data_IF_538969716429
#
_entry.id   IF_538969716429
#
_cell.length_a   1.000
_cell.length_b   1.000
_cell.length_c   1.000
_cell.angle_alpha   90.00
_cell.angle_beta   90.00
_cell.angle_gamma   90.00
#
_symmetry.space_group_name_H-M   'P 1'
#
loop_
_entity.id
_entity.type
_entity.pdbx_description
1 polymer ?
#
# COMPACT_ATOMS: atom_id res chain seq x y z
N UNK A 1 3.34 -11.51 22.82
CA UNK A 1 3.31 -10.56 22.14
C UNK A 1 4.08 -9.80 20.76
N UNK A 2 5.34 -8.91 20.84
CA UNK A 2 5.70 -8.64 19.65
C UNK A 2 6.41 -9.35 19.39
N UNK A 3 7.39 -10.61 19.73
CA UNK A 3 8.05 -11.57 19.30
C UNK A 3 7.07 -12.42 18.48
N UNK A 4 6.13 -12.84 18.87
CA UNK A 4 4.97 -13.78 17.81
C UNK A 4 4.39 -13.19 16.51
N UNK A 5 3.96 -11.72 16.74
CA UNK A 5 3.83 -10.90 16.05
C UNK A 5 4.95 -10.53 15.00
N UNK A 6 6.00 -10.22 15.44
CA UNK A 6 7.32 -10.64 14.79
C UNK A 6 7.61 -11.38 13.70
N UNK A 7 7.66 -12.92 14.60
CA UNK A 7 7.69 -14.27 13.70
C UNK A 7 6.51 -14.06 12.63
N UNK A 8 5.49 -13.65 12.81
CA UNK A 8 4.25 -14.21 11.69
C UNK A 8 4.30 -13.21 10.79
N UNK A 9 5.09 -11.99 11.09
CA UNK A 9 5.85 -10.72 10.06
C UNK A 9 6.57 -11.20 8.96
N UNK A 10 7.72 -11.70 9.45
CA UNK A 10 8.81 -12.06 8.71
C UNK A 10 8.38 -14.14 7.49
N UNK A 11 7.44 -14.38 8.44
CA UNK A 11 7.04 -15.59 7.44
C UNK A 11 6.36 -14.73 6.47
N UNK A 12 5.07 -13.33 6.65
CA UNK A 12 4.00 -13.24 5.52
C UNK A 12 5.22 -12.41 4.63
N UNK A 13 6.18 -11.83 5.13
CA UNK A 13 7.31 -10.96 4.10
C UNK A 13 8.07 -11.75 3.15
N UNK A 14 7.78 -13.08 3.74
CA UNK A 14 8.86 -14.28 2.82
C UNK A 14 7.77 -14.60 1.73
N UNK A 15 6.62 -15.04 2.36
CA UNK A 15 5.66 -15.21 1.29
C UNK A 15 5.42 -14.35 0.30
N UNK A 16 5.28 -13.53 0.26
CA UNK A 16 5.77 -12.48 -0.59
C UNK A 16 6.28 -12.41 -1.28
N UNK A 17 7.53 -12.68 -1.11
CA UNK A 17 9.02 -12.83 -1.81
C UNK A 17 9.13 -13.78 -2.55
N UNK A 18 8.60 -15.13 -2.12
CA UNK A 18 8.39 -16.14 -2.69
C UNK A 18 7.37 -16.35 -3.80
N UNK A 19 6.02 -15.90 -3.94
CA UNK A 19 5.75 -15.01 -4.48
C UNK A 19 5.87 -14.17 -5.97
N UNK A 20 6.54 -13.26 -5.61
CA UNK A 20 7.11 -12.34 -6.56
C UNK A 20 8.13 -13.18 -7.40
N UNK A 21 8.88 -14.51 -7.09
CA UNK A 21 9.96 -15.14 -7.22
C UNK A 21 9.51 -16.22 -8.23
N UNK A 22 7.94 -16.66 -7.88
CA UNK A 22 7.18 -17.70 -8.88
C UNK A 22 6.58 -16.68 -9.79
N UNK A 23 6.14 -15.13 -9.95
CA UNK A 23 5.34 -14.47 -10.79
C UNK A 23 6.58 -13.99 -11.46
N UNK A 24 7.79 -14.01 -11.68
CA UNK A 24 8.84 -13.51 -12.66
C UNK A 24 9.61 -14.69 -12.81
N UNK A 25 9.45 -16.31 -12.67
CA UNK A 25 9.90 -16.75 -12.99
C UNK A 25 11.59 -16.91 -12.49
N UNK A 26 12.10 -16.14 -11.19
CA UNK A 26 13.14 -16.17 -10.36
C UNK A 26 14.06 -17.18 -9.45
N UNK A 27 13.93 -18.37 -9.73
CA UNK A 27 14.95 -19.72 -9.35
C UNK A 27 15.38 -19.01 -7.80
N UNK A 28 16.17 -18.27 -7.45
CA UNK A 28 16.93 -17.90 -6.59
C UNK A 28 15.52 -17.11 -5.55
N UNK A 29 14.70 -16.47 -5.94
CA UNK A 29 13.84 -15.80 -4.94
C UNK A 29 12.79 -17.01 -4.10
N UNK A 30 12.75 -18.29 -5.17
CA UNK A 30 12.07 -19.43 -4.58
C UNK A 30 13.09 -19.52 -3.23
N UNK A 31 13.73 -19.81 -3.04
CA UNK A 31 14.87 -21.14 -2.28
C UNK A 31 14.81 -19.49 -0.60
N UNK A 32 14.15 -20.15 0.37
CA UNK A 32 13.34 -20.34 1.32
C UNK A 32 14.86 -19.56 2.51
N UNK A 33 15.71 -19.47 2.29
CA UNK A 33 16.77 -18.97 3.07
C UNK A 33 16.97 -17.64 2.23
N UNK A 34 17.10 -17.18 0.78
CA UNK A 34 17.10 -16.07 0.36
C UNK A 34 16.53 -14.96 0.59
N UNK A 35 14.77 -16.13 0.07
CA UNK A 35 13.93 -14.84 0.63
C UNK A 35 13.70 -14.21 1.90
N UNK A 36 14.29 -15.28 2.78
CA UNK A 36 14.32 -14.26 4.28
C UNK A 36 15.44 -13.43 4.66
N UNK A 37 16.51 -13.89 3.94
CA UNK A 37 17.94 -12.86 3.96
C UNK A 37 17.33 -11.75 3.09
N UNK A 38 17.05 -11.46 2.02
CA UNK A 38 16.15 -10.15 1.79
C UNK A 38 15.06 -9.43 2.48
N UNK A 39 14.02 -10.49 3.04
CA UNK A 39 13.28 -9.36 3.73
C UNK A 39 13.74 -8.82 5.23
N UNK A 40 14.51 -9.68 5.77
CA UNK A 40 15.42 -9.27 7.30
C UNK A 40 16.42 -8.07 6.51
N UNK A 41 17.25 -7.93 5.18
CA UNK A 41 17.76 -7.03 4.86
C UNK A 41 16.85 -5.61 4.51
N UNK A 42 15.73 -5.81 3.67
CA UNK A 42 15.26 -4.84 3.55
C UNK A 42 14.93 -3.94 4.71
N UNK A 43 14.08 -4.93 5.74
CA UNK A 43 13.76 -4.63 7.09
C UNK A 43 14.68 -3.71 7.61
N UNK A 44 16.39 -4.19 7.65
CA UNK A 44 17.46 -3.73 8.57
C UNK A 44 18.13 -2.37 7.61
N UNK A 45 17.69 -2.37 6.32
CA UNK A 45 18.28 -1.06 5.29
C UNK A 45 16.50 0.40 5.74
N UNK A 46 15.55 -0.26 5.87
CA UNK A 46 14.73 0.34 6.39
C UNK A 46 15.01 1.09 8.14
N UNK A 47 15.32 0.42 9.02
CA UNK A 47 15.31 0.77 10.62
C UNK A 47 16.25 1.45 10.77
N UNK A 48 17.57 1.26 9.80
CA UNK A 48 18.90 1.99 10.50
C UNK A 48 19.42 2.15 9.21
N UNK A 49 18.65 2.43 7.82
CA UNK A 49 18.68 3.29 7.03
C UNK A 49 17.66 4.95 7.12
N UNK A 50 17.35 5.08 7.75
CA UNK A 50 16.36 5.71 8.58
C UNK A 50 16.58 6.18 9.83
N UNK A 51 16.58 5.72 10.74
CA UNK A 51 17.17 6.11 12.04
C UNK A 51 18.62 6.74 12.32
N UNK A 52 19.08 8.10 12.37
CA UNK A 52 20.18 8.03 12.89
C UNK A 52 20.50 7.55 14.43
N UNK A 53 21.57 7.64 14.94
CA UNK A 53 22.09 7.01 16.39
C UNK A 53 21.25 6.99 17.71
N UNK A 54 19.89 7.65 17.22
CA UNK A 54 18.69 7.54 18.03
C UNK A 54 18.00 6.76 17.79
N UNK A 55 17.70 5.57 17.58
CA UNK A 55 16.64 5.08 17.08
C UNK A 55 15.32 5.36 16.61
N UNK A 56 15.07 6.53 15.95
CA UNK A 56 14.17 7.57 15.61
C UNK A 56 13.55 7.02 14.14
N UNK A 57 13.85 5.54 13.85
CA UNK A 57 13.94 4.95 12.05
C UNK A 57 12.65 4.93 12.16
N UNK A 58 11.57 4.16 13.48
CA UNK A 58 10.76 3.68 13.39
C UNK A 58 9.61 4.96 13.11
N UNK A 59 10.06 6.30 13.30
CA UNK A 59 8.36 7.15 14.03
C UNK A 59 8.75 7.81 12.36
N UNK A 60 9.85 7.87 12.06
CA UNK A 60 9.97 7.93 10.33
C UNK A 60 9.21 7.33 9.37
N UNK A 61 9.09 5.93 9.37
CA UNK A 61 8.19 4.67 8.67
C UNK A 61 6.90 5.36 8.90
N UNK A 62 6.61 5.30 10.06
CA UNK A 62 5.19 5.31 10.69
C UNK A 62 4.31 5.98 9.63
N UNK A 63 4.61 7.22 8.95
CA UNK A 63 3.30 7.82 7.71
C UNK A 63 3.62 6.57 7.02
N UNK A 64 4.26 6.11 6.42
CA UNK A 64 3.93 5.33 5.12
C UNK A 64 3.14 4.35 5.43
N UNK A 65 3.50 3.56 6.64
CA UNK A 65 2.31 2.86 6.93
C UNK A 65 1.06 3.09 6.88
N UNK A 66 0.65 4.12 7.72
CA UNK A 66 -0.47 4.88 7.77
C UNK A 66 -0.84 5.06 5.96
N UNK A 67 -0.20 5.33 5.42
CA UNK A 67 -0.65 5.73 3.74
C UNK A 67 -1.09 4.78 2.97
N UNK A 68 -0.16 3.41 3.68
CA UNK A 68 -0.23 2.01 2.76
C UNK A 68 -1.21 1.57 3.36
N UNK A 69 -2.17 2.06 4.74
CA UNK A 69 -3.16 1.66 5.13
C UNK A 69 -4.26 1.79 4.28
N UNK A 70 -4.23 3.00 4.40
CA UNK A 70 -5.42 4.24 4.03
C UNK A 70 -5.48 3.59 2.44
N UNK A 71 -4.69 3.05 1.61
CA UNK A 71 -4.71 2.40 0.10
C UNK A 71 -5.50 1.14 0.14
N UNK A 72 -4.74 0.68 1.01
CA UNK A 72 -5.88 -0.56 1.13
C UNK A 72 -7.12 -0.65 1.84
N UNK A 73 -7.32 0.12 2.31
CA UNK A 73 -9.13 0.33 2.72
C UNK A 73 -9.71 0.74 2.03
N UNK A 74 -9.00 2.06 0.85
CA UNK A 74 -9.62 2.05 -0.11
C UNK A 74 -9.82 0.65 -1.44
N UNK A 75 -8.51 0.12 -1.76
CA UNK A 75 -9.41 -1.38 -2.28
C UNK A 75 -10.70 -1.97 -1.76
N UNK A 76 -10.51 -1.96 -0.66
CA UNK A 76 -11.65 -2.43 -0.41
C UNK A 76 -13.18 -2.07 0.04
N UNK A 77 -12.95 -0.67 -0.06
CA UNK A 77 -14.24 -0.24 -0.03
C UNK A 77 -14.89 0.36 -1.84
N UNK A 78 -13.73 -0.05 -2.54
CA UNK A 78 -13.97 -0.38 -3.98
C UNK A 78 -14.30 -1.77 -3.91
N UNK A 79 -14.23 -2.62 -3.74
CA UNK A 79 -14.76 -4.00 -3.68
C UNK A 79 -15.87 -3.72 -3.04
N UNK A 80 -15.98 -3.42 -2.05
CA UNK A 80 -17.17 -3.65 -1.91
C UNK A 80 -18.44 -2.84 -2.33
N UNK A 81 -18.11 -1.18 -2.77
CA UNK A 81 -19.13 -0.46 -3.59
C UNK A 81 -19.40 -1.43 -5.20
N UNK A 82 -18.32 -1.68 -5.45
CA UNK A 82 -18.94 -2.87 -7.17
C UNK A 82 -20.11 -3.63 -6.81
N UNK A 83 -19.64 -4.25 -5.71
CA UNK A 83 -20.69 -5.62 -5.37
C UNK A 83 -21.70 -4.99 -4.90
N UNK A 84 -22.07 -4.29 -4.22
CA UNK A 84 -23.50 -2.90 -3.86
C UNK A 84 -23.55 -2.80 -5.34
N UNK A 85 -22.97 -2.34 -5.97
CA UNK A 85 -24.06 -1.88 -7.35
C UNK A 85 -24.21 -3.10 -8.17
N UNK A 86 -23.49 -4.05 -8.27
CA UNK A 86 -23.67 -5.35 -8.86
C UNK A 86 -25.45 -6.01 -8.02
N UNK A 87 -25.57 -5.86 -6.99
CA UNK A 87 -26.51 -5.79 -5.87
C UNK A 87 -28.21 -5.03 -6.29
N UNK A 88 -28.05 -4.14 -7.28
CA UNK A 88 -28.94 -2.84 -7.23
C UNK A 88 -29.04 -1.87 -6.12
N UNK A 89 -28.29 -2.40 -4.84
CA UNK A 89 -27.88 -2.03 -3.61
C UNK A 89 -27.33 -0.19 -3.72
N UNK A 90 -27.96 0.74 -2.99
CA UNK A 90 -27.95 2.02 -3.15
C UNK A 90 -26.14 2.01 -2.38
N UNK A 91 -25.31 2.22 -3.54
CA UNK A 91 -23.77 2.32 -3.14
C UNK A 91 -22.83 3.58 -2.64
N UNK A 92 -24.26 4.70 -2.00
CA UNK A 92 -23.73 5.89 -2.28
C UNK A 92 -22.72 5.80 -0.73
N UNK A 93 -23.70 5.02 0.60
CA UNK A 93 -22.96 5.02 1.82
C UNK A 93 -21.25 4.21 1.77
N UNK A 94 -20.99 3.62 1.09
CA UNK A 94 -19.94 2.92 0.44
C UNK A 94 -18.24 4.07 -0.29
N UNK A 95 -18.78 4.61 -1.69
CA UNK A 95 -18.67 5.53 -2.39
C UNK A 95 -18.05 6.51 -1.99
N UNK A 96 -18.87 7.09 -0.61
CA UNK A 96 -18.26 8.52 -0.58
C UNK A 96 -17.29 8.44 0.91
N UNK A 97 -17.37 7.39 1.44
CA UNK A 97 -16.40 7.33 2.21
C UNK A 97 -14.95 6.88 1.17
N UNK A 98 -15.17 5.79 -0.25
CA UNK A 98 -14.05 5.49 -0.40
C UNK A 98 -13.36 6.91 -1.39
N UNK A 99 -14.10 7.60 -2.16
CA UNK A 99 -13.46 8.76 -2.45
C UNK A 99 -13.13 9.78 -1.87
N UNK A 100 -13.53 10.23 -0.37
CA UNK A 100 -12.67 10.62 0.85
C UNK A 100 -11.12 10.52 1.12
N UNK A 101 -11.19 9.28 1.50
CA UNK A 101 -10.00 8.57 1.93
C UNK A 101 -9.12 8.18 0.52
N UNK A 102 -9.61 7.84 -0.82
CA UNK A 102 -8.34 8.12 -1.35
C UNK A 102 -7.61 9.31 -1.93
N UNK A 103 -8.18 10.76 -1.65
CA UNK A 103 -8.17 11.89 -1.34
C UNK A 103 -7.36 12.24 -0.39
N UNK A 104 -7.63 11.59 0.43
CA UNK A 104 -7.08 12.07 1.97
C UNK A 104 -5.96 11.00 1.58
N UNK A 105 -5.97 10.12 1.56
CA UNK A 105 -4.39 9.17 1.06
C UNK A 105 -3.57 9.90 -0.08
N UNK A 106 -4.49 10.84 -1.42
CA UNK A 106 -2.97 10.83 -2.41
C UNK A 106 -2.64 12.39 -1.27
N UNK A 107 -3.40 13.38 -0.63
CA UNK A 107 -2.54 14.35 -0.06
C UNK A 107 -1.69 14.05 0.87
N UNK A 108 -2.16 12.93 1.43
CA UNK A 108 -0.73 12.47 2.94
C UNK A 108 0.57 12.39 2.26
N UNK A 109 0.10 11.24 0.89
CA UNK A 109 1.34 11.47 -0.03
C UNK A 109 2.39 12.37 -0.45
N UNK A 110 1.63 13.32 -0.94
CA UNK A 110 1.99 14.60 -1.41
C UNK A 110 2.50 15.54 -0.52
N UNK A 111 1.97 15.49 0.61
CA UNK A 111 2.69 16.50 1.60
C UNK A 111 3.97 15.72 2.38
N UNK A 112 3.95 14.08 2.24
CA UNK A 112 5.09 13.21 2.71
C UNK A 112 6.05 13.30 1.86
N UNK A 113 5.84 12.95 0.42
CA UNK A 113 6.85 13.18 -0.37
C UNK A 113 7.88 14.82 -0.03
N UNK A 114 6.91 15.93 -0.06
CA UNK A 114 7.70 16.91 0.27
C UNK A 114 8.22 17.09 1.52
N UNK A 115 8.19 16.52 2.25
CA UNK A 115 8.90 16.07 3.75
C UNK A 115 9.90 15.76 3.86
N UNK A 116 9.78 14.46 2.73
CA UNK A 116 11.47 13.26 2.95
C UNK A 116 11.82 13.84 1.90
N UNK A 117 11.41 14.66 0.92
CA UNK A 117 12.50 15.55 -0.15
C UNK A 117 13.56 16.48 0.87
N UNK A 118 12.81 17.53 1.97
CA UNK A 118 13.09 18.22 2.26
C UNK A 118 14.58 17.68 3.20
N UNK A 119 14.49 16.51 4.00
CA UNK A 119 14.93 16.16 5.14
C UNK A 119 15.94 15.64 4.66
N UNK A 120 15.98 14.87 3.03
CA UNK A 120 16.85 14.23 2.53
C UNK A 120 17.19 12.84 2.43
N UNK A 121 16.11 12.28 2.79
CA UNK A 121 15.67 10.54 3.24
C UNK A 121 15.24 9.85 2.00
N UNK A 122 16.11 9.65 1.09
CA UNK A 122 16.37 9.11 -0.57
C UNK A 122 15.97 7.66 -0.44
N UNK A 123 15.71 7.20 0.40
CA UNK A 123 15.33 5.76 0.91
C UNK A 123 13.35 5.73 0.83
N UNK A 124 13.36 6.38 1.99
CA UNK A 124 12.12 6.95 2.48
C UNK A 124 10.74 7.25 1.51
N UNK A 125 11.97 8.50 0.43
CA UNK A 125 11.00 8.91 -0.49
C UNK A 125 10.78 8.35 -1.81
N UNK A 126 11.96 7.28 -2.43
CA UNK A 126 11.97 6.47 -3.33
C UNK A 126 10.56 5.34 -2.85
N UNK A 127 10.36 5.02 -1.66
CA UNK A 127 9.55 3.91 -1.37
C UNK A 127 7.79 4.95 -1.20
N UNK A 128 7.91 6.44 -0.80
CA UNK A 128 6.70 6.90 -1.07
C UNK A 128 6.59 7.15 -2.25
N UNK A 129 7.07 7.31 -3.86
CA UNK A 129 6.95 7.42 -4.64
C UNK A 129 6.48 6.23 -5.53
N UNK A 130 6.91 5.44 -4.97
CA UNK A 130 6.51 4.35 -5.50
C UNK A 130 4.88 3.98 -4.70
N UNK A 131 4.58 4.11 -3.26
CA UNK A 131 3.23 4.16 -2.88
C UNK A 131 2.27 4.82 -3.26
N UNK A 132 2.53 6.27 -4.11
CA UNK A 132 2.16 7.35 -4.75
C UNK A 132 1.68 7.19 -5.85
N UNK A 133 2.36 5.99 -7.05
CA UNK A 133 2.36 5.53 -8.26
C UNK A 133 1.04 4.55 -8.00
N UNK A 134 0.90 3.62 -6.74
CA UNK A 134 0.29 2.61 -6.97
C UNK A 134 -1.29 3.21 -6.26
N UNK A 135 -1.46 4.36 -5.59
CA UNK A 135 -2.32 5.40 -5.56
C UNK A 135 -3.13 5.86 -6.50
N UNK A 136 -2.49 6.26 -7.19
CA UNK A 136 -2.91 6.74 -8.51
C UNK A 136 -3.48 5.42 -9.35
N UNK A 137 -2.61 4.64 -9.54
CA UNK A 137 -3.35 3.79 -10.21
C UNK A 137 -4.87 3.33 -9.37
N UNK A 138 -4.62 2.80 -8.33
CA UNK A 138 -5.90 2.13 -7.53
C UNK A 138 -7.11 3.28 -7.75
N UNK A 139 -6.93 4.87 -7.81
CA UNK A 139 -7.85 6.01 -8.20
C UNK A 139 -8.02 5.91 -9.32
N UNK A 140 -7.62 5.10 -10.27
CA UNK A 140 -8.01 5.16 -11.88
C UNK A 140 -8.61 4.16 -12.20
N UNK A 141 -8.35 3.20 -11.58
CA UNK A 141 -8.81 1.24 -11.47
C UNK A 141 -10.12 1.95 -10.97
N UNK A 142 -10.50 2.42 -9.49
CA UNK A 142 -11.72 2.86 -9.16
C UNK A 142 -12.90 3.63 -10.15
N UNK A 143 -11.81 4.82 -11.23
CA UNK A 143 -12.41 5.35 -11.75
C UNK A 143 -13.26 4.63 -13.09
N UNK A 144 -12.26 3.87 -13.42
CA UNK A 144 -12.70 2.71 -14.65
C UNK A 144 -13.71 2.36 -14.57
N UNK A 145 -13.55 1.44 -13.45
CA UNK A 145 -14.45 -0.20 -12.78
C UNK A 145 -15.90 1.03 -12.45
N UNK A 146 -15.84 2.11 -11.81
CA UNK A 146 -17.32 2.90 -11.34
C UNK A 146 -17.95 3.14 -12.79
N UNK A 147 -17.12 3.65 -13.62
CA UNK A 147 -17.75 4.22 -15.36
C UNK A 147 -18.41 3.33 -15.40
N UNK A 148 -17.69 1.55 -15.48
CA UNK A 148 -18.17 0.90 -16.26
C UNK A 148 -19.36 -0.27 -15.66
N UNK A 149 -19.62 -0.06 -14.12
CA UNK A 149 -20.59 -0.97 -13.37
C UNK A 149 -21.89 0.55 -12.85
N UNK A 150 -21.50 1.64 -13.22
CA UNK A 150 -22.22 2.93 -12.94
C UNK A 150 -23.72 2.33 -14.19
N UNK A 151 -24.93 2.33 -13.49
CA UNK A 151 -25.97 2.21 -13.82
C UNK A 151 -26.65 2.67 -14.83
N UNK A 152 -26.72 2.65 -16.70
CA UNK A 152 -26.98 3.56 -17.29
C UNK A 152 -28.23 3.77 -16.43
N UNK A 153 -28.69 4.82 -16.64
CA UNK A 153 -30.27 5.02 -16.06
C UNK A 153 -30.69 5.57 -17.60
N UNK A 154 -31.47 4.62 -18.29
CA UNK A 154 -31.97 4.50 -19.57
C UNK A 154 -32.63 5.83 -19.25
N UNK A 155 -32.33 6.48 -20.71
CA UNK A 155 -33.20 7.49 -21.12
C UNK A 155 -34.76 6.74 -21.30
N UNK A 156 -35.43 7.38 -20.14
CA UNK A 156 -36.99 7.23 -20.42
C UNK A 156 -37.73 8.24 -21.24
#
# INVERSE_FOLDING_TARGET
FAGTTMDTGVRLQRYIVQEFGEMYTLPFLKSGVIATLVAVGICMALVFGTGGDDGSGGLTIWPLFGTTNQLMAGLTLLIVSVMLLRRGIKSWYTLLPMVFLLVMTIIALLTQLQSFFMKSQWLLLGLDVVILGAAILVSLECASVLRKEWPRKNAG
#
